data_IF_387032310277
#
_entry.id   IF_387032310277
#
_cell.length_a   1.000
_cell.length_b   1.000
_cell.length_c   1.000
_cell.angle_alpha   90.00
_cell.angle_beta   90.00
_cell.angle_gamma   90.00
#
_symmetry.space_group_name_H-M   'P 1'
#
loop_
_entity.id
_entity.type
_entity.pdbx_description
1 polymer ?
#
# COMPACT_ATOMS: atom_id res chain seq x y z
N UNK A 1 -35.59 12.25 14.76
CA UNK A 1 -34.23 13.31 14.75
C UNK A 1 -33.42 13.30 15.09
N UNK A 2 -32.75 12.82 16.38
CA UNK A 2 -31.51 12.21 16.90
C UNK A 2 -30.76 11.30 16.14
N UNK A 3 -31.24 10.52 15.29
CA UNK A 3 -30.25 9.62 14.49
C UNK A 3 -29.68 10.49 13.23
N UNK A 4 -30.34 11.27 12.92
CA UNK A 4 -29.55 12.10 11.70
C UNK A 4 -28.25 12.96 12.04
N UNK A 5 -28.70 13.78 13.51
CA UNK A 5 -27.58 14.63 14.02
C UNK A 5 -26.19 13.47 14.20
N UNK A 6 -26.21 12.41 14.42
CA UNK A 6 -25.15 11.65 15.17
C UNK A 6 -24.69 11.13 13.41
N UNK A 7 -25.22 11.15 12.81
CA UNK A 7 -24.69 10.19 11.42
C UNK A 7 -23.96 11.50 10.74
N UNK A 8 -24.62 12.95 11.01
CA UNK A 8 -23.63 13.88 10.00
C UNK A 8 -22.47 14.19 10.90
N UNK A 9 -22.37 13.93 12.40
CA UNK A 9 -21.10 14.19 13.14
C UNK A 9 -20.41 13.10 12.65
N UNK A 10 -20.52 11.62 13.11
CA UNK A 10 -20.03 10.43 12.77
C UNK A 10 -18.89 11.01 11.28
N UNK A 11 -20.08 11.24 10.21
CA UNK A 11 -19.30 11.54 8.96
C UNK A 11 -18.37 12.27 8.89
N UNK A 12 -18.42 13.87 9.41
CA UNK A 12 -17.61 14.98 9.32
C UNK A 12 -16.57 14.34 10.27
N UNK A 13 -16.42 13.59 11.38
CA UNK A 13 -15.45 13.53 12.17
C UNK A 13 -14.30 12.88 11.67
N UNK A 14 -14.93 11.58 11.12
CA UNK A 14 -14.00 10.79 9.99
C UNK A 14 -13.22 11.24 8.70
N UNK A 15 -13.99 12.44 8.18
CA UNK A 15 -13.26 13.30 7.41
C UNK A 15 -12.26 13.84 7.51
N UNK A 16 -12.52 14.63 8.66
CA UNK A 16 -11.56 15.74 9.54
C UNK A 16 -10.22 14.53 10.24
N UNK A 17 -9.93 13.22 10.61
CA UNK A 17 -9.14 12.14 10.97
C UNK A 17 -8.68 12.29 9.15
N UNK A 18 -9.47 12.11 8.16
CA UNK A 18 -8.40 11.81 6.89
C UNK A 18 -7.59 12.55 6.61
N UNK A 19 -7.42 14.01 6.94
CA UNK A 19 -6.34 14.72 6.52
C UNK A 19 -4.98 14.28 7.27
N UNK A 20 -4.80 14.01 8.55
CA UNK A 20 -3.07 13.09 8.76
C UNK A 20 -3.24 12.25 8.49
N UNK A 21 -4.24 10.92 8.32
CA UNK A 21 -4.21 9.99 7.53
C UNK A 21 -3.27 10.02 6.07
N UNK A 22 -4.04 10.91 5.22
CA UNK A 22 -3.86 11.71 3.90
C UNK A 22 -2.14 11.30 3.68
N UNK A 23 -1.46 12.31 5.09
CA UNK A 23 -0.39 12.27 4.59
C UNK A 23 0.97 11.30 5.06
N UNK A 24 0.12 10.03 5.36
CA UNK A 24 0.61 8.73 5.60
C UNK A 24 0.25 7.99 4.38
N UNK A 25 -0.85 8.18 3.76
CA UNK A 25 -1.06 7.46 2.58
C UNK A 25 -0.62 8.19 1.59
N UNK A 26 -0.13 9.01 1.24
CA UNK A 26 0.67 9.74 0.53
C UNK A 26 2.06 9.12 0.55
N UNK A 27 2.72 9.03 1.62
CA UNK A 27 3.63 8.56 1.83
C UNK A 27 4.14 6.92 1.43
N UNK A 28 2.82 5.89 1.49
CA UNK A 28 2.82 4.60 1.24
C UNK A 28 2.67 4.34 -0.43
N UNK A 29 1.97 5.34 -1.23
CA UNK A 29 1.67 5.11 -2.33
C UNK A 29 3.25 5.87 -2.78
N UNK A 30 3.80 7.08 -2.52
CA UNK A 30 4.66 7.06 -2.85
C UNK A 30 6.22 5.97 -3.44
N UNK A 31 6.02 5.20 -2.05
CA UNK A 31 6.64 4.24 -2.00
C UNK A 31 6.33 2.99 -2.57
N UNK A 32 5.12 3.10 -3.17
CA UNK A 32 4.81 1.92 -4.04
C UNK A 32 5.29 2.04 -5.83
N UNK A 33 5.36 3.65 -5.81
CA UNK A 33 5.99 4.04 -7.03
C UNK A 33 7.05 3.94 -6.88
N UNK A 34 8.21 3.96 -6.77
CA UNK A 34 9.41 3.83 -6.45
C UNK A 34 10.22 2.26 -6.57
N UNK A 35 9.27 1.60 -5.66
CA UNK A 35 9.29 -0.21 -5.85
C UNK A 35 8.63 -0.20 -7.35
N UNK A 36 8.02 0.13 -8.07
CA UNK A 36 7.30 -0.13 -9.44
C UNK A 36 8.17 0.37 -10.20
N UNK A 37 9.18 1.66 -10.09
CA UNK A 37 9.90 2.04 -10.59
C UNK A 37 11.46 1.04 -10.72
N UNK A 38 11.74 0.71 -9.71
CA UNK A 38 12.99 -0.18 -9.46
C UNK A 38 12.52 -1.61 -10.17
N UNK A 39 11.52 -1.88 -9.68
CA UNK A 39 10.79 -3.18 -10.08
C UNK A 39 10.63 -3.72 -11.60
N UNK A 40 10.34 -2.99 -12.42
CA UNK A 40 10.59 -2.38 -13.73
C UNK A 40 11.99 -1.93 -14.37
N UNK A 41 12.75 -1.48 -13.41
CA UNK A 41 14.38 -1.70 -14.52
C UNK A 41 15.23 -2.86 -13.75
N UNK A 42 14.59 -3.31 -12.61
CA UNK A 42 15.41 -4.71 -12.16
C UNK A 42 15.27 -5.90 -13.04
N UNK A 43 13.79 -5.82 -13.26
CA UNK A 43 13.47 -7.22 -14.15
C UNK A 43 13.33 -6.98 -15.46
N UNK A 44 13.39 -6.25 -16.31
CA UNK A 44 14.11 -6.60 -17.45
C UNK A 44 14.59 -7.29 -17.86
N UNK A 45 16.09 -7.56 -17.50
CA UNK A 45 17.03 -8.85 -17.76
C UNK A 45 15.36 -10.20 -17.65
N UNK A 46 14.37 -10.20 -16.71
CA UNK A 46 13.75 -11.68 -16.56
C UNK A 46 12.80 -11.89 -18.01
N UNK A 47 12.50 -10.46 -18.71
CA UNK A 47 11.62 -10.66 -19.69
C UNK A 47 12.12 -11.98 -20.84
N UNK A 48 13.27 -11.53 -21.38
CA UNK A 48 13.99 -12.93 -22.10
C UNK A 48 13.74 -14.32 -21.74
N UNK A 49 13.54 -14.52 -20.61
CA UNK A 49 13.61 -15.90 -19.74
C UNK A 49 12.14 -16.28 -19.78
N UNK A 50 11.45 -15.12 -18.91
CA UNK A 50 10.27 -15.31 -18.60
C UNK A 50 8.94 -15.05 -19.80
N UNK A 51 9.61 -14.70 -20.96
CA UNK A 51 8.55 -14.82 -22.38
C UNK A 51 7.36 -14.14 -21.35
N UNK A 52 5.65 -14.85 -21.98
CA UNK A 52 4.42 -14.37 -21.89
C UNK A 52 4.28 -14.81 -20.25
N UNK A 53 5.22 -15.32 -19.41
CA UNK A 53 4.79 -15.32 -17.85
C UNK A 53 5.27 -13.64 -17.34
N UNK A 54 5.52 -13.28 -18.27
CA UNK A 54 6.68 -11.69 -17.61
C UNK A 54 5.25 -10.45 -18.42
N UNK A 55 4.14 -10.69 -17.68
CA UNK A 55 3.15 -9.58 -17.51
C UNK A 55 2.94 -8.73 -16.59
N UNK A 56 3.78 -8.70 -15.26
CA UNK A 56 3.27 -8.22 -14.17
C UNK A 56 4.17 -6.79 -14.19
N UNK A 57 5.48 -6.93 -14.74
CA UNK A 57 6.01 -5.67 -14.80
C UNK A 57 6.71 -5.05 -16.60
N UNK A 58 5.48 -5.85 -17.01
CA UNK A 58 6.03 -5.49 -18.64
C UNK A 58 6.33 -4.01 -19.23
N UNK A 59 5.42 -3.70 -18.30
CA UNK A 59 5.42 -2.06 -18.41
C UNK A 59 5.46 -0.98 -16.97
N UNK A 60 5.68 -0.06 -17.14
CA UNK A 60 5.87 1.01 -15.80
C UNK A 60 3.93 0.53 -14.93
N UNK A 61 3.00 1.29 -16.08
CA UNK A 61 1.76 0.72 -15.71
C UNK A 61 1.25 -0.35 -14.56
N UNK A 62 1.81 -1.53 -15.82
CA UNK A 62 1.45 -2.86 -15.29
C UNK A 62 2.20 -3.28 -13.74
N UNK A 63 3.70 -2.69 -13.71
CA UNK A 63 4.60 -2.87 -12.53
C UNK A 63 3.32 -1.98 -11.10
N UNK A 64 3.11 -0.69 -11.60
CA UNK A 64 2.00 -0.16 -10.42
C UNK A 64 1.03 -0.98 -10.19
N UNK A 65 0.43 -1.23 -11.08
CA UNK A 65 -1.17 -2.12 -10.60
C UNK A 65 -0.57 -3.43 -10.21
N UNK A 66 0.22 -4.23 -10.54
CA UNK A 66 0.73 -5.04 -10.05
C UNK A 66 0.84 -4.82 -7.96
N UNK A 67 2.00 -4.28 -7.88
CA UNK A 67 2.49 -3.85 -6.69
C UNK A 67 1.24 -3.09 -6.08
N UNK A 68 0.13 -1.95 -6.48
CA UNK A 68 -0.80 -1.32 -5.73
C UNK A 68 -1.65 -2.65 -5.38
N UNK A 69 -2.17 -3.77 -6.20
CA UNK A 69 -3.03 -4.86 -5.48
C UNK A 69 -1.94 -5.52 -4.74
N UNK A 70 -0.86 -5.75 -4.85
CA UNK A 70 0.50 -6.08 -4.21
C UNK A 70 0.56 -5.52 -2.33
N UNK A 71 0.20 -4.44 -2.11
CA UNK A 71 0.52 -3.42 -1.18
C UNK A 71 -0.91 -3.89 0.34
N UNK A 72 -1.69 -4.36 -0.50
CA UNK A 72 -3.03 -4.94 0.01
C UNK A 72 -2.86 -6.34 -0.35
N UNK A 73 -1.89 -7.40 0.09
CA UNK A 73 -1.81 -8.71 -0.48
C UNK A 73 -2.43 -9.38 -1.02
N UNK A 74 -3.50 -9.02 -1.94
CA UNK A 74 -4.52 -9.73 -2.92
C UNK A 74 -4.01 -10.50 -4.11
N UNK A 75 -2.69 -9.93 -4.21
CA UNK A 75 -2.17 -10.91 -5.45
C UNK A 75 -0.71 -11.72 -4.56
N UNK A 76 -0.54 -11.52 -3.43
CA UNK A 76 0.34 -12.52 -3.10
C UNK A 76 -0.05 -13.85 -2.97
N UNK A 77 0.62 -15.12 -3.06
CA UNK A 77 2.01 -14.90 -4.00
C UNK A 77 2.05 -15.24 -5.70
N UNK A 78 1.38 -14.84 -6.51
CA UNK A 78 0.93 -14.58 -7.36
C UNK A 78 2.26 -14.23 -8.19
N UNK A 79 1.94 -12.62 -7.58
CA UNK A 79 2.67 -11.62 -9.13
C UNK A 79 4.26 -11.73 -8.52
N UNK A 80 4.85 -12.75 -7.56
CA UNK A 80 6.40 -13.09 -7.25
C UNK A 80 6.49 -14.35 -7.97
N UNK A 81 5.45 -14.81 -7.96
CA UNK A 81 6.24 -16.60 -8.30
C UNK A 81 6.44 -17.01 -9.34
N UNK A 82 6.57 -15.74 -10.91
CA UNK A 82 7.21 -16.20 -12.22
C UNK A 82 9.03 -15.86 -11.76
N UNK A 83 9.26 -14.60 -11.08
CA UNK A 83 10.32 -14.09 -10.48
C UNK A 83 10.87 -15.05 -9.64
N UNK A 84 10.24 -15.44 -9.12
CA UNK A 84 11.08 -16.03 -7.67
C UNK A 84 11.86 -17.35 -8.54
N UNK A 85 11.48 -18.25 -9.45
CA UNK A 85 12.15 -18.84 -9.99
C UNK A 85 13.18 -18.89 -10.87
N UNK A 86 13.72 -17.23 -10.92
CA UNK A 86 14.57 -16.67 -11.92
C UNK A 86 15.99 -16.30 -11.31
N UNK A 87 15.88 -15.97 -10.23
CA UNK A 87 16.90 -15.60 -9.51
C UNK A 87 16.42 -14.80 -7.88
N UNK A 88 17.58 -15.59 -7.19
CA UNK A 88 17.45 -15.08 -5.61
C UNK A 88 17.49 -13.62 -5.43
N UNK A 89 17.59 -12.31 -6.09
CA UNK A 89 17.72 -11.09 -5.83
C UNK A 89 16.21 -10.89 -6.04
N UNK A 90 15.34 -11.43 -7.03
CA UNK A 90 13.79 -11.24 -7.13
C UNK A 90 13.29 -11.17 -6.15
N UNK A 91 13.51 -12.70 -5.55
CA UNK A 91 12.66 -12.94 -4.17
C UNK A 91 13.04 -11.79 -3.56
N UNK A 92 13.92 -11.55 -2.85
CA UNK A 92 15.08 -9.86 -1.56
C UNK A 92 13.90 -9.02 -2.43
N UNK A 93 13.76 -8.89 -3.17
CA UNK A 93 12.96 -7.69 -3.77
C UNK A 93 11.62 -7.85 -3.61
N UNK A 94 10.48 -8.80 -3.69
CA UNK A 94 9.29 -8.56 -2.78
C UNK A 94 9.30 -8.77 -1.48
N UNK A 95 10.50 -10.00 -0.99
CA UNK A 95 10.48 -9.40 0.45
C UNK A 95 10.77 -8.10 0.77
N UNK A 96 11.57 -7.50 0.44
CA UNK A 96 11.52 -6.24 0.99
C UNK A 96 10.41 -5.23 0.84
N UNK A 97 9.83 -5.58 -0.21
CA UNK A 97 8.62 -4.80 -0.52
C UNK A 97 7.36 -5.08 0.66
N UNK A 98 7.34 -6.43 0.57
CA UNK A 98 6.54 -6.46 1.64
C UNK A 98 6.93 -6.16 3.16
N UNK A 99 8.01 -5.89 3.82
CA UNK A 99 8.39 -5.95 5.04
C UNK A 99 8.21 -4.27 5.35
N UNK A 100 8.69 -3.47 4.04
CA UNK A 100 8.52 -1.84 3.85
C UNK A 100 7.48 -1.53 4.36
N UNK A 101 6.13 -2.08 3.50
CA UNK A 101 4.74 -1.83 2.83
C UNK A 101 3.62 -2.51 3.76
N UNK A 102 3.71 -3.74 3.91
CA UNK A 102 2.91 -4.80 4.95
C UNK A 102 2.78 -4.23 6.23
N UNK A 103 4.20 -5.04 6.54
CA UNK A 103 4.53 -4.73 8.09
C UNK A 103 4.80 -3.36 8.57
N UNK A 104 5.47 -2.56 7.79
CA UNK A 104 6.31 -1.27 8.20
C UNK A 104 4.75 0.14 8.40
N UNK A 105 4.84 0.92 6.43
CA UNK A 105 3.29 1.69 6.11
C UNK A 105 2.56 1.09 6.57
N UNK A 106 1.84 -0.50 6.40
CA UNK A 106 0.44 -0.07 7.10
C UNK A 106 -0.07 -0.46 8.62
N UNK A 107 0.88 -0.64 9.43
CA UNK A 107 0.83 -0.28 10.54
C UNK A 107 0.81 1.23 11.10
N UNK A 108 2.27 1.79 10.45
CA UNK A 108 1.86 3.53 10.72
C UNK A 108 0.52 3.82 10.08
N UNK A 109 0.23 3.86 9.19
CA UNK A 109 -0.95 4.25 8.90
C UNK A 109 -2.05 3.58 9.55
N UNK A 110 -2.44 2.53 10.57
CA UNK A 110 -3.07 2.37 11.36
C UNK A 110 -2.85 3.04 12.91
N UNK A 111 -1.45 3.35 13.19
CA UNK A 111 -1.28 4.15 14.21
C UNK A 111 -1.64 5.33 14.32
N UNK A 112 -1.31 6.01 13.37
CA UNK A 112 -1.53 7.58 12.61
C UNK A 112 -3.20 7.68 12.67
N UNK A 113 -4.07 6.60 11.94
CA UNK A 113 -5.32 6.72 12.19
C UNK A 113 -6.36 6.45 13.63
N UNK A 114 -5.49 5.45 14.06
CA UNK A 114 -5.60 5.56 15.50
C UNK A 114 -5.44 6.62 16.80
N UNK A 115 -4.74 7.48 16.61
CA UNK A 115 -3.97 8.58 17.12
C UNK A 115 -5.33 9.69 16.89
N UNK A 116 -5.36 9.90 15.48
CA UNK A 116 -6.46 10.91 14.97
C UNK A 116 -7.58 10.92 15.14
N UNK A 117 -8.08 9.41 15.45
CA UNK A 117 -9.24 8.83 15.80
C UNK A 117 -9.70 9.21 17.72
N UNK A 118 -8.35 8.91 18.40
CA UNK A 118 -8.25 9.07 19.76
C UNK A 118 -8.64 10.15 20.36
N UNK A 119 -7.50 11.46 19.45
CA UNK A 119 -7.85 12.73 19.93
C UNK A 119 -9.19 13.31 19.72
N UNK A 120 -9.78 13.21 18.44
CA UNK A 120 -11.14 13.64 18.05
C UNK A 120 -12.14 13.17 18.99
N UNK A 121 -12.10 12.15 20.02
CA UNK A 121 -13.03 11.27 21.25
C UNK A 121 -12.67 12.03 22.62
N UNK A 122 -11.25 12.23 22.66
CA UNK A 122 -11.00 13.18 23.98
C UNK A 122 -11.60 14.33 24.17
N UNK A 123 -11.50 14.80 22.86
CA UNK A 123 -11.80 16.58 22.55
C UNK A 123 -13.47 16.55 22.83
N UNK A 124 -13.90 15.28 22.51
CA UNK A 124 -16.00 15.45 22.60
C UNK A 124 -16.38 15.25 24.40
N UNK A 125 -15.04 14.24 24.95
CA UNK A 125 -15.96 13.87 26.35
C UNK A 125 -15.49 15.56 27.44
N UNK A 126 -14.33 15.95 26.91
CA UNK A 126 -14.01 17.58 27.80
C UNK A 126 -14.92 18.73 27.38
N UNK A 127 -15.94 18.84 26.46
CA UNK A 127 -17.40 19.53 26.12
C UNK A 127 -18.87 19.32 26.23
#
# INVERSE_FOLDING_TARGET
>A
VLSNRSARFVFRASMRCLWPVARVLSLALFTVLLFALIGYGAFSSARDTLGDRFRFFADYGAALDSLGVAVTTANFPDVMMPYYNDGYFHSAFFLAFMVITTFLLMNVVLAVTFQAFSELMCARVVK
#
